data_IF_889073154146
#
_entry.id   IF_889073154146
#
_cell.length_a   1.000
_cell.length_b   1.000
_cell.length_c   1.000
_cell.angle_alpha   90.00
_cell.angle_beta   90.00
_cell.angle_gamma   90.00
#
_symmetry.space_group_name_H-M   'P 1'
#
loop_
_entity.id
_entity.type
_entity.pdbx_description
1 polymer ?
#
# COMPACT_ATOMS: atom_id res chain seq x y z
N UNK A 1 -0.96 -4.59 -0.39
CA UNK A 1 0.88 -4.49 -1.20
C UNK A 1 0.81 -6.40 0.59
N UNK A 2 1.25 -7.44 -0.15
CA UNK A 2 1.65 -7.93 1.23
C UNK A 2 3.04 -8.40 0.99
N UNK A 3 3.75 -8.04 2.02
CA UNK A 3 5.33 -8.23 2.39
C UNK A 3 5.63 -9.58 2.72
N UNK A 4 7.07 -10.20 2.50
CA UNK A 4 7.48 -11.25 3.42
C UNK A 4 7.07 -12.30 2.72
N UNK A 5 7.06 -12.32 1.55
CA UNK A 5 6.76 -13.75 0.72
C UNK A 5 7.41 -14.55 0.61
N UNK A 6 8.99 -14.19 1.55
CA UNK A 6 9.68 -15.30 1.55
C UNK A 6 10.19 -15.87 2.70
N UNK A 7 9.46 -15.97 3.35
CA UNK A 7 9.28 -16.14 5.01
C UNK A 7 8.95 -17.82 4.34
N UNK A 8 9.39 -18.64 5.12
CA UNK A 8 8.94 -20.32 5.06
C UNK A 8 7.47 -20.50 5.56
N UNK A 9 6.52 -19.75 6.11
CA UNK A 9 5.53 -20.09 6.72
C UNK A 9 4.29 -19.05 6.25
N UNK A 10 5.15 -18.12 5.05
CA UNK A 10 4.31 -17.20 4.69
C UNK A 10 3.10 -17.67 3.58
N UNK A 11 1.80 -17.61 3.51
CA UNK A 11 0.61 -18.27 2.64
C UNK A 11 0.07 -17.13 2.13
N UNK A 12 0.77 -16.59 1.79
CA UNK A 12 0.44 -14.84 1.10
C UNK A 12 -1.34 -15.15 0.15
N UNK A 13 -1.46 -15.98 -0.29
CA UNK A 13 -2.85 -16.62 -1.11
C UNK A 13 -4.25 -16.88 0.09
N UNK A 14 -3.63 -17.70 1.42
CA UNK A 14 -4.24 -17.76 2.02
C UNK A 14 -4.82 -16.48 2.86
N UNK A 15 -3.71 -15.10 2.91
CA UNK A 15 -4.01 -14.48 3.90
C UNK A 15 -5.11 -13.37 2.87
N UNK A 16 -4.20 -12.98 1.23
CA UNK A 16 -5.13 -12.35 0.51
C UNK A 16 -6.98 -12.41 0.47
N UNK A 17 -7.09 -14.44 0.04
CA UNK A 17 -8.31 -15.09 0.69
C UNK A 17 -8.83 -14.74 1.81
N UNK A 18 -8.45 -14.66 3.15
CA UNK A 18 -8.78 -13.71 4.10
C UNK A 18 -9.48 -12.55 4.12
N UNK A 19 -8.69 -11.78 3.78
CA UNK A 19 -9.00 -10.31 4.15
C UNK A 19 -10.00 -10.19 2.44
N UNK A 20 -9.91 -10.82 1.64
CA UNK A 20 -11.47 -10.99 0.68
C UNK A 20 -12.71 -11.36 1.87
N UNK A 21 -12.93 -12.77 2.20
CA UNK A 21 -13.50 -13.43 2.92
C UNK A 21 -13.80 -12.97 4.44
N UNK A 22 -12.94 -12.65 4.96
CA UNK A 22 -13.52 -12.60 6.33
C UNK A 22 -13.79 -10.64 6.57
N UNK A 23 -14.56 -10.56 5.76
CA UNK A 23 -15.39 -8.95 5.56
C UNK A 23 -16.59 -8.83 6.60
N UNK A 24 -16.47 -9.40 7.49
CA UNK A 24 -17.43 -9.23 8.80
C UNK A 24 -17.40 -8.62 9.65
N UNK A 25 -15.43 -8.14 9.83
CA UNK A 25 -15.44 -7.38 10.95
C UNK A 25 -14.55 -6.47 10.56
N UNK A 26 -14.85 -5.45 9.74
CA UNK A 26 -14.41 -4.15 9.36
C UNK A 26 -12.79 -3.85 9.78
N UNK A 27 -11.88 -4.01 9.42
CA UNK A 27 -10.93 -3.23 8.92
C UNK A 27 -11.66 -2.41 7.36
N UNK A 28 -12.32 -2.00 7.84
CA UNK A 28 -12.67 -0.32 7.37
C UNK A 28 -13.20 0.07 6.04
N UNK A 29 -12.36 -0.55 5.17
CA UNK A 29 -12.56 -0.93 3.94
C UNK A 29 -12.71 -1.70 2.92
N UNK A 30 -13.92 -2.08 2.29
CA UNK A 30 -13.66 -3.16 1.37
C UNK A 30 -12.47 -3.12 -0.01
N UNK A 31 -11.80 -3.46 0.30
CA UNK A 31 -10.83 -3.40 -0.98
C UNK A 31 -10.92 -4.75 -1.60
N UNK A 32 -11.08 -4.69 -2.96
CA UNK A 32 -10.40 -5.97 -3.98
C UNK A 32 -9.08 -6.01 -3.83
N UNK A 33 -8.59 -7.49 -3.45
CA UNK A 33 -7.13 -7.87 -3.17
C UNK A 33 -6.52 -8.82 -4.67
N UNK A 34 -7.78 -8.14 -5.99
CA UNK A 34 -7.63 -9.09 -7.12
C UNK A 34 -6.01 -8.14 -7.50
N UNK A 35 -5.85 -7.06 -7.25
CA UNK A 35 -4.92 -6.06 -7.60
C UNK A 35 -3.45 -6.41 -6.70
N UNK A 36 -3.61 -7.07 -5.40
CA UNK A 36 -2.60 -7.39 -4.40
C UNK A 36 -0.87 -7.88 -4.58
N UNK A 37 0.01 -6.84 -4.64
CA UNK A 37 1.17 -7.05 -5.10
C UNK A 37 2.04 -7.64 -4.21
N UNK A 38 2.36 -8.64 -4.35
CA UNK A 38 3.09 -9.66 -3.24
C UNK A 38 4.54 -9.17 -3.47
N UNK A 39 5.32 -8.72 -1.96
CA UNK A 39 6.84 -8.67 -2.25
C UNK A 39 7.27 -9.17 -1.11
N UNK A 40 8.71 -8.89 -1.32
CA UNK A 40 9.61 -9.92 -0.28
C UNK A 40 10.51 -8.08 -0.37
N UNK A 41 10.42 -7.28 0.43
CA UNK A 41 11.19 -6.13 0.96
C UNK A 41 12.80 -6.45 1.08
N UNK A 42 12.91 -8.26 1.71
CA UNK A 42 14.02 -8.58 1.61
C UNK A 42 14.96 -9.39 0.81
N UNK A 43 14.63 -9.89 -0.47
CA UNK A 43 14.96 -10.45 -1.54
C UNK A 43 14.77 -9.49 -2.88
N UNK A 44 14.25 -7.89 -2.47
CA UNK A 44 13.69 -7.28 -3.67
C UNK A 44 12.48 -7.52 -4.35
N UNK A 45 11.91 -8.76 -4.44
CA UNK A 45 10.96 -8.91 -4.73
C UNK A 45 9.30 -8.09 -4.71
N UNK A 46 9.09 -7.92 -6.00
CA UNK A 46 8.18 -6.48 -6.49
C UNK A 46 7.94 -5.47 -5.82
N UNK A 47 9.39 -4.71 -5.94
CA UNK A 47 9.53 -3.26 -5.77
C UNK A 47 9.50 -2.76 -7.14
N UNK A 48 9.45 -3.14 -8.52
CA UNK A 48 9.10 -2.47 -9.45
C UNK A 48 7.87 -2.34 -9.59
N UNK A 49 7.07 -3.64 -8.96
CA UNK A 49 5.15 -3.70 -9.34
C UNK A 49 5.00 -2.40 -8.20
N UNK A 50 5.14 -2.45 -7.85
CA UNK A 50 4.79 -1.50 -6.05
C UNK A 50 4.85 -0.10 -7.08
N UNK A 51 6.04 0.39 -7.47
CA UNK A 51 6.71 1.44 -7.76
C UNK A 51 5.89 1.64 -8.80
N UNK A 52 5.59 1.13 -9.94
CA UNK A 52 4.84 1.21 -11.01
C UNK A 52 3.41 1.14 -10.69
N UNK A 53 2.96 0.52 -9.99
CA UNK A 53 1.37 0.66 -9.58
C UNK A 53 0.94 2.01 -8.72
N UNK A 54 2.13 2.70 -7.66
CA UNK A 54 2.22 3.89 -7.28
C UNK A 54 1.85 4.91 -8.45
N UNK A 55 2.57 4.94 -9.36
CA UNK A 55 2.84 5.90 -10.77
C UNK A 55 1.12 5.73 -11.51
N UNK A 56 0.75 4.48 -11.03
CA UNK A 56 -0.61 4.34 -12.36
C UNK A 56 -2.11 4.89 -11.27
N UNK A 57 -1.80 4.50 -9.87
CA UNK A 57 -2.86 4.39 -9.44
C UNK A 57 -2.55 5.51 -8.39
N UNK A 58 -2.35 6.36 -8.08
CA UNK A 58 -1.95 7.23 -7.16
C UNK A 58 -2.08 8.65 -7.92
N UNK A 59 -3.17 9.73 -7.94
CA UNK A 59 -3.45 10.84 -8.96
C UNK A 59 -2.09 11.62 -8.42
N UNK A 60 -1.83 12.40 -9.47
CA UNK A 60 -0.91 13.69 -8.95
C UNK A 60 -1.73 14.86 -8.29
N UNK A 61 -0.55 15.38 -7.05
CA UNK A 61 -1.52 16.20 -6.22
C UNK A 61 -2.27 17.66 -7.17
N UNK A 62 -3.12 18.11 -6.78
CA UNK A 62 -4.14 19.77 -7.39
C UNK A 62 -2.73 20.89 -7.08
N UNK A 63 -3.05 21.40 -8.57
CA UNK A 63 -1.95 22.75 -8.58
C UNK A 63 -2.98 23.62 -7.81
N UNK A 64 -2.35 24.32 -7.14
CA UNK A 64 -2.42 25.58 -5.88
C UNK A 64 -1.39 26.33 -6.03
N UNK A 65 -0.24 26.55 -7.17
CA UNK A 65 0.42 27.71 -6.98
C UNK A 65 0.14 29.52 -6.77
N UNK A 66 -1.03 29.17 -7.04
CA UNK A 66 -1.75 30.78 -7.27
C UNK A 66 -2.69 30.66 -5.89
N UNK A 67 -2.89 30.30 -4.86
CA UNK A 67 -3.60 30.30 -4.00
C UNK A 67 -2.81 30.61 -2.67
N UNK A 68 -3.29 31.17 -1.91
CA UNK A 68 -2.05 31.71 -0.69
C UNK A 68 -1.39 30.03 -0.03
N UNK A 69 -0.91 30.75 1.14
CA UNK A 69 0.12 29.57 1.30
C UNK A 69 -0.30 28.60 1.92
N UNK A 70 -0.83 27.11 2.28
CA UNK A 70 -1.24 26.51 3.05
C UNK A 70 -0.28 25.18 2.79
N UNK A 71 0.26 24.80 3.95
CA UNK A 71 0.66 23.73 4.72
C UNK A 71 0.30 22.54 6.14
N UNK A 72 0.76 21.53 5.85
CA UNK A 72 0.35 20.41 6.85
C UNK A 72 1.40 20.06 7.40
N UNK A 73 1.74 20.64 8.33
CA UNK A 73 2.75 19.89 9.64
C UNK A 73 2.45 18.36 9.45
N UNK A 74 3.03 17.56 9.05
CA UNK A 74 2.89 15.86 8.99
C UNK A 74 3.40 15.19 10.29
N UNK A 75 4.79 15.78 10.32
CA UNK A 75 5.98 15.26 11.39
C UNK A 75 6.84 16.62 11.71
N UNK A 76 7.39 15.98 12.69
CA UNK A 76 8.23 16.96 13.43
C UNK A 76 9.65 16.09 14.49
N UNK A 77 10.80 16.24 14.18
CA UNK A 77 11.89 15.59 15.11
C UNK A 77 12.19 16.78 15.85
N UNK A 78 12.81 16.37 16.99
CA UNK A 78 13.37 17.39 17.88
C UNK A 78 14.71 16.42 18.76
N UNK A 79 16.04 16.81 18.22
CA UNK A 79 17.22 16.51 18.81
C UNK A 79 17.25 16.02 20.15
#
# INVERSE_FOLDING_TARGET
>A
VLNKIDLPGAEPERVAGEIEELGLYRCVVGLDCSDAIYCSAKEGIGINEILNAIVQKIPPPKDNAEKPLRALIFDRYLI
#
